data_IF_836846085147
#
_entry.id   IF_836846085147
#
_cell.length_a   1.000
_cell.length_b   1.000
_cell.length_c   1.000
_cell.angle_alpha   90.00
_cell.angle_beta   90.00
_cell.angle_gamma   90.00
#
_symmetry.space_group_name_H-M   'P 1'
#
loop_
_entity.id
_entity.type
_entity.pdbx_description
1 polymer ?
#
# COMPACT_ATOMS: atom_id res chain seq x y z
N UNK A 1 28.18 17.23 7.89
CA UNK A 1 28.28 15.99 6.74
C UNK A 1 28.06 14.83 7.94
N UNK A 2 26.89 14.13 8.55
CA UNK A 2 27.49 12.62 9.04
C UNK A 2 27.51 11.70 8.20
N UNK A 3 28.88 11.38 8.64
CA UNK A 3 29.74 10.12 7.31
C UNK A 3 28.51 8.89 7.30
N UNK A 4 27.49 8.30 6.91
CA UNK A 4 26.93 7.04 7.02
C UNK A 4 27.77 6.27 7.58
N UNK A 5 27.12 5.89 8.38
CA UNK A 5 27.81 4.27 8.90
C UNK A 5 28.12 3.46 8.14
N UNK A 6 29.51 2.89 7.91
CA UNK A 6 30.14 1.98 7.17
C UNK A 6 28.88 0.30 6.70
N UNK A 7 28.07 0.49 7.39
CA UNK A 7 26.88 -0.50 7.62
C UNK A 7 25.28 0.16 7.37
N UNK A 8 24.61 -0.67 6.38
CA UNK A 8 23.02 0.47 5.92
C UNK A 8 22.92 -0.29 5.42
N UNK A 9 21.07 -0.37 5.61
CA UNK A 9 20.31 -0.27 4.15
C UNK A 9 19.09 0.55 4.36
N UNK A 10 19.38 0.98 2.55
CA UNK A 10 19.20 2.62 2.03
C UNK A 10 17.60 1.60 1.60
N UNK A 11 16.66 2.66 1.43
CA UNK A 11 15.48 2.41 0.89
C UNK A 11 14.74 2.88 0.26
N UNK A 12 14.07 3.54 -1.27
CA UNK A 12 13.15 4.09 -2.09
C UNK A 12 12.47 3.38 -2.43
N UNK A 13 11.15 3.30 -1.84
CA UNK A 13 9.70 2.81 -2.28
C UNK A 13 9.36 3.47 -3.60
N UNK A 14 8.52 2.91 -4.56
CA UNK A 14 7.88 3.34 -5.44
C UNK A 14 6.78 3.09 -5.65
N UNK A 15 5.69 3.89 -6.60
CA UNK A 15 4.72 3.53 -6.87
C UNK A 15 3.85 3.80 -5.84
N UNK A 16 2.41 3.32 -5.68
CA UNK A 16 1.69 4.31 -5.20
C UNK A 16 1.09 3.96 -3.84
N UNK A 17 0.58 4.93 -3.03
CA UNK A 17 0.74 5.10 -1.15
C UNK A 17 0.95 3.64 -0.51
N UNK A 18 -0.12 2.99 -0.78
CA UNK A 18 -0.29 1.64 -0.14
C UNK A 18 1.14 0.42 -0.43
N UNK A 19 1.17 0.67 -2.40
CA UNK A 19 2.53 -0.22 -2.42
C UNK A 19 3.89 0.41 -1.59
N UNK A 20 4.25 1.44 -1.59
CA UNK A 20 5.71 2.05 -0.71
C UNK A 20 5.37 1.67 0.73
N UNK A 21 3.80 1.91 1.61
CA UNK A 21 4.04 1.31 2.86
C UNK A 21 4.41 0.05 2.94
N UNK A 22 3.40 -0.92 2.21
CA UNK A 22 3.66 -2.17 2.04
C UNK A 22 5.78 -2.69 1.69
N UNK A 23 6.01 -1.85 1.25
CA UNK A 23 7.24 -1.91 0.85
C UNK A 23 8.65 -1.99 1.81
N UNK A 24 7.61 -0.52 2.80
CA UNK A 24 8.33 0.17 3.84
C UNK A 24 8.46 -0.53 5.30
N UNK A 25 7.82 -1.33 4.99
CA UNK A 25 7.58 -1.98 6.20
C UNK A 25 7.72 -3.69 6.38
N UNK A 26 7.75 -3.95 4.76
CA UNK A 26 8.55 -5.26 4.57
C UNK A 26 10.23 -4.93 4.83
N UNK A 27 10.60 -4.00 3.94
CA UNK A 27 12.32 -4.19 4.15
C UNK A 27 12.24 -3.44 5.38
N UNK A 28 11.74 -2.71 6.29
CA UNK A 28 12.11 -2.86 7.77
C UNK A 28 12.59 -3.87 8.41
N UNK A 29 11.46 -4.79 8.30
CA UNK A 29 12.01 -6.27 9.34
C UNK A 29 13.00 -6.93 8.66
N UNK A 30 13.39 -6.81 7.31
CA UNK A 30 14.59 -7.18 6.52
C UNK A 30 16.15 -7.10 7.52
N UNK A 31 16.02 -5.33 7.27
CA UNK A 31 17.36 -4.63 7.88
C UNK A 31 17.15 -4.80 9.48
N UNK A 32 16.39 -4.77 10.16
CA UNK A 32 15.82 -5.37 11.38
C UNK A 32 16.56 -6.81 11.90
N UNK A 33 16.18 -7.68 10.74
CA UNK A 33 16.89 -8.99 10.83
C UNK A 33 18.18 -9.03 10.36
N UNK A 34 18.63 -8.26 9.77
CA UNK A 34 20.32 -7.85 8.97
C UNK A 34 21.03 -7.02 10.36
N UNK A 35 20.29 -6.76 11.71
CA UNK A 35 21.12 -5.45 11.90
C UNK A 35 21.45 -4.26 11.66
N UNK A 36 20.69 -3.90 10.31
CA UNK A 36 21.38 -2.94 9.79
C UNK A 36 20.62 -1.65 10.22
N UNK A 37 21.33 -0.57 10.35
CA UNK A 37 20.68 0.44 9.99
C UNK A 37 19.54 0.94 8.81
N UNK A 38 18.27 1.24 8.75
CA UNK A 38 17.52 1.40 7.95
C UNK A 38 17.41 2.97 7.48
N UNK A 39 17.90 3.53 6.27
CA UNK A 39 17.55 5.06 5.93
C UNK A 39 16.51 4.25 4.70
N UNK A 40 15.53 5.74 4.64
CA UNK A 40 14.26 6.00 3.49
C UNK A 40 14.80 6.98 2.86
N UNK A 41 14.57 7.10 2.14
CA UNK A 41 14.24 8.43 1.02
C UNK A 41 12.93 8.21 -0.13
N UNK A 42 12.33 9.07 0.63
CA UNK A 42 11.03 9.28 0.35
C UNK A 42 10.72 10.31 -0.85
N UNK A 43 10.12 10.41 -1.93
CA UNK A 43 10.25 11.24 -2.86
C UNK A 43 8.92 11.27 -3.40
N UNK A 44 8.42 11.84 -4.38
CA UNK A 44 7.74 11.96 -5.53
C UNK A 44 8.22 10.53 -6.45
N UNK A 45 7.58 9.63 -7.29
CA UNK A 45 7.14 8.84 -8.01
C UNK A 45 6.52 8.87 -8.63
N UNK A 46 6.42 8.75 -10.09
CA UNK A 46 5.81 7.86 -11.15
C UNK A 46 4.36 8.56 -11.18
N UNK A 47 4.05 10.30 -11.17
CA UNK A 47 3.42 11.28 -10.74
C UNK A 47 2.25 11.17 -9.52
N UNK A 48 2.77 10.61 -8.59
CA UNK A 48 2.24 10.60 -7.01
C UNK A 48 3.14 11.91 -6.66
N UNK A 49 2.82 12.87 -5.73
CA UNK A 49 3.12 13.87 -4.61
C UNK A 49 4.41 14.08 -3.81
N UNK A 50 4.99 15.01 -4.28
CA UNK A 50 5.98 15.30 -2.90
C UNK A 50 5.72 15.31 -1.77
N UNK A 51 4.67 14.72 -1.16
CA UNK A 51 3.86 14.60 -0.15
C UNK A 51 5.00 14.23 0.81
N UNK A 52 5.43 14.32 2.03
CA UNK A 52 6.29 13.89 3.04
C UNK A 52 6.04 12.85 3.85
N UNK A 53 6.58 12.27 3.81
CA UNK A 53 5.88 10.94 4.97
C UNK A 53 5.76 11.13 6.46
N UNK A 54 6.33 11.95 6.91
CA UNK A 54 6.24 12.57 7.92
C UNK A 54 4.63 13.35 7.69
N UNK A 55 4.49 13.84 7.19
CA UNK A 55 2.41 14.63 7.05
C UNK A 55 1.61 13.76 6.87
N UNK A 56 2.58 12.02 6.34
CA UNK A 56 1.35 10.74 6.37
C UNK A 56 1.13 10.15 7.68
N UNK A 57 2.47 9.44 8.58
CA UNK A 57 2.50 8.60 9.50
C UNK A 57 3.47 9.10 10.62
N UNK A 58 3.11 8.97 11.46
CA UNK A 58 4.10 8.77 12.60
C UNK A 58 5.59 7.97 12.28
N UNK A 59 6.44 8.93 12.19
CA UNK A 59 7.62 8.23 11.86
C UNK A 59 8.99 8.24 13.24
N UNK A 60 8.36 7.96 14.53
CA UNK A 60 9.66 7.67 15.05
C UNK A 60 10.79 6.71 15.07
N UNK A 61 10.67 5.43 13.86
CA UNK A 61 11.93 4.19 13.94
C UNK A 61 12.40 4.67 12.39
N UNK A 62 12.35 5.66 11.84
CA UNK A 62 12.81 5.60 10.50
C UNK A 62 13.62 6.80 10.42
N UNK A 63 14.93 6.50 9.65
CA UNK A 63 15.84 7.51 9.34
C UNK A 63 15.41 8.12 7.71
N UNK A 64 15.72 9.43 7.68
CA UNK A 64 15.40 9.66 6.10
C UNK A 64 17.03 10.16 5.86
N UNK A 65 17.06 9.90 4.05
CA UNK A 65 18.15 10.78 3.50
C UNK A 65 17.36 11.95 2.62
N UNK A 66 18.77 12.01 2.06
CA UNK A 66 17.83 13.51 1.08
C UNK A 66 18.54 12.99 -0.61
N UNK A 67 18.15 13.72 -1.21
CA UNK A 67 18.09 13.55 -2.55
C UNK A 67 19.97 13.00 -3.05
N UNK A 68 20.62 14.17 -2.25
CA UNK A 68 22.60 13.90 -2.39
C UNK A 68 22.82 12.66 -1.73
N UNK A 69 22.19 12.37 -0.80
CA UNK A 69 22.53 11.05 0.18
C UNK A 69 22.31 9.91 -0.83
N UNK A 70 20.89 9.91 -1.45
CA UNK A 70 20.33 8.66 -2.08
C UNK A 70 21.08 8.78 -3.59
N UNK A 71 21.32 10.13 -4.27
CA UNK A 71 21.90 9.82 -5.53
C UNK A 71 23.74 9.29 -5.51
N UNK A 72 24.19 9.70 -3.97
CA UNK A 72 25.66 9.13 -4.02
C UNK A 72 25.47 7.44 -4.02
N UNK A 73 24.33 6.85 -3.59
CA UNK A 73 24.21 5.53 -3.01
C UNK A 73 23.05 4.68 -3.89
N UNK A 74 23.15 5.54 -4.81
CA UNK A 74 21.63 5.06 -5.36
C UNK A 74 22.27 3.48 -6.47
N UNK A 75 21.05 2.79 -6.89
CA UNK A 75 21.28 1.96 -7.83
C UNK A 75 21.72 2.03 -9.01
N UNK A 76 22.55 1.81 -9.41
CA UNK A 76 22.81 2.31 -11.31
C UNK A 76 22.39 1.42 -11.65
N UNK A 77 21.19 0.93 -12.87
CA UNK A 77 21.07 0.12 -13.67
C UNK A 77 21.54 -0.93 -14.14
N UNK A 78 21.02 -1.58 -13.23
CA UNK A 78 22.08 -3.42 -12.64
C UNK A 78 21.72 -4.08 -13.81
N UNK A 79 22.07 -4.86 -14.90
CA UNK A 79 22.55 -5.76 -15.39
C UNK A 79 23.02 -6.39 -14.14
N UNK A 80 22.82 -7.62 -12.95
CA UNK A 80 23.74 -8.50 -12.29
C UNK A 80 24.67 -8.61 -12.50
N UNK A 81 25.75 -7.88 -12.56
CA UNK A 81 27.52 -7.86 -12.79
C UNK A 81 27.91 -8.80 -12.40
N UNK A 82 28.38 -10.46 -13.13
CA UNK A 82 29.05 -11.91 -12.16
C UNK A 82 30.14 -10.72 -11.98
N UNK A 83 30.22 -10.04 -11.50
CA UNK A 83 31.70 -9.24 -11.08
C UNK A 83 31.06 -8.80 -9.37
N UNK A 84 29.84 -9.00 -8.91
CA UNK A 84 29.71 -8.24 -7.57
C UNK A 84 30.23 -9.45 -6.66
N UNK A 85 31.17 -10.18 -7.20
CA UNK A 85 31.31 -11.54 -6.14
C UNK A 85 32.42 -10.87 -5.19
N UNK A 86 32.58 -9.58 -5.22
CA UNK A 86 33.86 -8.91 -4.20
C UNK A 86 33.25 -8.34 -3.28
N UNK A 87 32.21 -7.46 -3.80
CA UNK A 87 32.11 -6.49 -3.06
C UNK A 87 30.60 -6.31 -2.00
N UNK A 88 31.05 -5.64 -0.51
CA UNK A 88 30.23 -6.10 0.45
C UNK A 88 28.79 -5.06 0.44
N UNK A 89 28.11 -4.51 -1.22
CA UNK A 89 27.82 -3.66 -1.49
C UNK A 89 26.62 -4.51 -2.47
N UNK A 90 25.56 -4.61 -1.90
CA UNK A 90 23.89 -4.91 -2.78
C UNK A 90 23.04 -3.71 -3.13
N UNK A 91 22.94 -3.95 -4.45
CA UNK A 91 21.88 -2.60 -4.93
C UNK A 91 21.38 -3.23 -5.99
N UNK A 92 19.67 -2.97 -5.42
CA UNK A 92 18.22 -3.48 -6.22
C UNK A 92 17.62 -2.50 -6.76
N UNK A 93 17.29 -2.97 -8.27
CA UNK A 93 16.61 -2.10 -9.36
C UNK A 93 15.61 -2.63 -9.20
N UNK A 94 14.00 -2.58 -9.13
CA UNK A 94 12.77 -3.32 -9.20
C UNK A 94 12.18 -3.32 -10.80
N UNK A 95 13.04 -2.30 -11.62
CA UNK A 95 13.07 -2.59 -13.16
C UNK A 95 13.24 -3.57 -14.00
N UNK A 96 14.02 -4.74 -13.20
CA UNK A 96 14.86 -5.77 -13.68
C UNK A 96 14.56 -7.11 -12.79
N UNK A 97 13.99 -8.35 -13.33
CA UNK A 97 13.63 -9.12 -12.52
C UNK A 97 15.20 -10.25 -12.34
N UNK A 98 15.73 -9.45 -11.14
CA UNK A 98 16.76 -10.08 -10.42
C UNK A 98 16.08 -11.70 -10.12
N UNK A 99 16.53 -12.72 -11.00
CA UNK A 99 16.89 -14.47 -10.05
C UNK A 99 17.68 -14.14 -9.47
N UNK A 100 16.94 -14.64 -7.92
CA UNK A 100 17.53 -16.04 -7.49
C UNK A 100 17.29 -15.69 -6.19
N UNK A 101 16.82 -17.27 -5.35
CA UNK A 101 16.99 -17.49 -4.10
C UNK A 101 18.22 -17.52 -3.88
N UNK A 102 19.39 -17.84 -4.69
CA UNK A 102 20.99 -17.31 -4.53
C UNK A 102 21.64 -16.05 -4.28
N UNK A 103 21.09 -14.90 -4.18
CA UNK A 103 20.79 -13.50 -4.15
C UNK A 103 20.98 -13.10 -2.82
N UNK A 104 18.79 -13.75 -2.67
CA UNK A 104 18.22 -13.68 -1.19
C UNK A 104 18.84 -14.26 -0.17
N UNK A 105 19.59 -15.42 -0.08
CA UNK A 105 20.45 -16.38 0.12
C UNK A 105 21.30 -15.57 0.94
N UNK A 106 22.30 -14.76 -0.20
CA UNK A 106 23.43 -13.88 -0.01
C UNK A 106 23.08 -12.48 1.15
N UNK A 107 22.44 -12.03 0.34
CA UNK A 107 21.68 -11.02 1.81
C UNK A 107 21.24 -11.50 3.33
N UNK A 108 20.46 -12.22 2.88
CA UNK A 108 20.04 -13.02 4.44
C UNK A 108 21.41 -13.26 5.10
N UNK A 109 21.93 -14.11 4.96
CA UNK A 109 23.35 -14.48 5.37
C UNK A 109 24.44 -13.64 5.64
N UNK A 110 23.77 -12.01 5.35
CA UNK A 110 24.85 -11.08 6.05
C UNK A 110 25.97 -10.47 5.30
N UNK A 111 25.81 -11.56 3.79
CA UNK A 111 27.31 -10.94 3.10
C UNK A 111 27.33 -9.45 2.68
N UNK A 112 26.09 -9.05 2.69
CA UNK A 112 26.11 -7.47 2.42
C UNK A 112 25.62 -6.48 3.78
N UNK A 113 27.01 -5.57 3.43
CA UNK A 113 26.95 -4.32 4.50
C UNK A 113 26.12 -3.69 3.93
N UNK A 114 26.33 -3.22 2.92
CA UNK A 114 25.90 -1.75 2.26
C UNK A 114 24.60 -2.40 1.53
N UNK A 115 23.37 -1.85 1.58
CA UNK A 115 22.13 -2.22 0.75
C UNK A 115 21.68 -1.21 0.10
N UNK A 116 20.97 -0.98 -0.82
CA UNK A 116 20.56 -0.17 -1.23
C UNK A 116 19.44 -0.68 -2.21
N UNK A 117 18.04 -0.32 -1.83
CA UNK A 117 16.95 -1.00 -2.74
C UNK A 117 16.00 0.32 -3.33
N UNK A 118 15.69 0.04 -4.48
CA UNK A 118 14.83 1.04 -5.40
C UNK A 118 13.72 -0.03 -5.53
N UNK A 119 12.68 -0.06 -4.82
CA UNK A 119 11.53 -1.24 -4.77
C UNK A 119 9.76 -0.76 -5.48
N UNK A 120 9.15 -1.75 -5.74
CA UNK A 120 7.67 -1.65 -5.79
C UNK A 120 7.16 -3.15 -4.96
N UNK A 121 6.37 -2.75 -4.41
CA UNK A 121 5.49 -4.37 -4.13
C UNK A 121 4.73 -4.58 -5.20
N UNK A 122 5.27 -5.17 -5.83
CA UNK A 122 4.64 -5.56 -7.04
C UNK A 122 3.89 -7.40 -6.78
N UNK A 123 2.65 -8.07 -6.82
CA UNK A 123 2.72 -9.07 -6.70
C UNK A 123 3.22 -10.00 -8.12
N UNK A 124 4.21 -11.07 -7.30
CA UNK A 124 4.83 -11.63 -8.02
C UNK A 124 6.48 -11.58 -8.06
N UNK A 125 6.60 -11.01 -7.33
CA UNK A 125 8.29 -10.24 -7.57
C UNK A 125 8.62 -11.98 -6.91
N UNK A 126 9.69 -12.85 -7.82
CA UNK A 126 10.01 -13.56 -7.48
C UNK A 126 11.53 -13.53 -6.15
N UNK A 127 11.99 -12.21 -6.16
CA UNK A 127 12.80 -11.69 -5.39
C UNK A 127 13.00 -11.51 -3.73
N UNK A 128 11.19 -10.71 -4.06
CA UNK A 128 10.96 -10.09 -2.64
C UNK A 128 10.52 -11.45 -1.77
N UNK A 129 9.26 -12.75 -2.61
CA UNK A 129 9.10 -13.69 -2.11
C UNK A 129 10.55 -14.55 -1.24
N UNK A 130 11.73 -14.34 -2.11
CA UNK A 130 12.69 -15.59 -1.60
C UNK A 130 13.27 -14.89 -0.32
N UNK A 131 13.25 -13.38 -0.23
CA UNK A 131 13.35 -12.59 0.98
C UNK A 131 12.98 -12.83 1.75
N UNK A 132 11.44 -13.17 1.71
CA UNK A 132 10.13 -12.98 3.02
C UNK A 132 10.57 -14.46 3.45
N UNK A 133 10.52 -15.10 2.53
CA UNK A 133 10.46 -16.90 3.16
C UNK A 133 11.82 -16.77 3.84
N UNK A 134 12.77 -16.13 4.09
CA UNK A 134 13.86 -16.23 4.51
C UNK A 134 14.11 -15.82 5.64
N UNK A 135 13.17 -14.78 6.66
CA UNK A 135 12.71 -14.11 7.58
C UNK A 135 11.87 -15.22 8.40
N UNK A 136 12.28 -16.24 9.27
CA UNK A 136 11.34 -16.51 10.50
C UNK A 136 10.17 -15.59 10.56
N UNK A 137 9.06 -16.49 10.55
CA UNK A 137 7.89 -15.51 11.28
C UNK A 137 7.71 -13.91 10.49
N UNK A 138 8.16 -14.20 9.25
CA UNK A 138 8.05 -12.57 8.50
C UNK A 138 6.58 -11.74 8.47
N UNK A 139 5.38 -13.21 8.01
CA UNK A 139 4.11 -12.48 7.95
C UNK A 139 3.78 -12.14 9.51
N UNK A 140 3.61 -12.83 10.43
CA UNK A 140 3.46 -12.65 11.84
C UNK A 140 3.99 -11.09 12.33
N UNK A 141 5.35 -10.88 11.51
CA UNK A 141 5.96 -9.60 12.15
C UNK A 141 5.72 -8.43 11.39
N UNK A 142 5.28 -8.72 9.96
CA UNK A 142 4.80 -7.85 8.91
C UNK A 142 3.06 -7.27 9.85
N UNK A 143 2.06 -8.41 9.63
CA UNK A 143 1.25 -7.89 10.65
C UNK A 143 0.84 -7.09 11.57
N UNK A 144 2.12 -6.96 12.61
CA UNK A 144 2.23 -6.70 13.87
C UNK A 144 2.79 -5.28 13.64
N UNK A 145 3.70 -4.74 12.61
CA UNK A 145 4.04 -3.94 12.28
C UNK A 145 3.14 -2.83 11.73
N UNK A 146 2.31 -3.69 10.43
CA UNK A 146 1.22 -2.95 9.93
C UNK A 146 0.22 -1.94 10.88
N UNK A 147 -0.05 -3.07 11.37
CA UNK A 147 -1.09 -2.84 13.16
C UNK A 147 -0.80 -1.79 14.09
N UNK A 148 0.21 -1.71 13.83
CA UNK A 148 1.12 -0.65 14.66
C UNK A 148 1.13 0.87 13.99
N UNK A 149 0.45 0.96 12.83
CA UNK A 149 0.35 2.13 12.26
C UNK A 149 0.00 3.34 12.76
N UNK A 150 1.00 4.30 13.26
CA UNK A 150 0.27 5.54 14.07
C UNK A 150 0.27 6.21 12.66
N UNK A 151 -1.13 7.11 12.32
CA UNK A 151 -1.10 8.08 10.91
C UNK A 151 -0.54 9.59 12.23
N UNK A 152 -0.08 10.21 10.97
CA UNK A 152 0.19 11.34 11.88
C UNK A 152 -0.92 12.48 11.93
N UNK A 153 -1.12 13.57 12.94
CA UNK A 153 -1.67 14.21 13.41
C UNK A 153 -2.29 14.69 12.27
N UNK A 154 -1.89 15.47 11.30
CA UNK A 154 -3.01 16.09 10.50
C UNK A 154 -3.37 15.06 9.65
N UNK A 155 -3.13 13.83 9.03
CA UNK A 155 -4.32 12.93 8.84
C UNK A 155 -5.68 12.54 9.68
N UNK A 156 -5.16 12.70 11.06
CA UNK A 156 -6.13 12.31 12.31
C UNK A 156 -7.14 13.55 12.33
N UNK A 157 -6.59 14.78 12.31
CA UNK A 157 -7.48 15.71 12.22
C UNK A 157 -8.30 15.93 11.40
N UNK A 158 -8.23 15.85 10.12
CA UNK A 158 -8.32 15.37 8.65
C UNK A 158 -10.01 14.16 8.92
N UNK A 159 -9.05 13.41 9.52
CA UNK A 159 -10.19 12.24 9.24
C UNK A 159 -11.35 12.29 10.43
N UNK A 160 -11.13 13.24 11.33
CA UNK A 160 -12.05 13.51 12.50
C UNK A 160 -13.70 13.73 12.45
N UNK A 161 -13.72 14.59 11.21
CA UNK A 161 -15.20 14.90 10.94
C UNK A 161 -16.29 13.61 10.13
N UNK A 162 -15.13 12.99 9.47
CA UNK A 162 -16.11 11.82 8.92
C UNK A 162 -16.52 10.46 10.00
N UNK A 163 -14.91 10.23 10.51
CA UNK A 163 -15.18 9.63 12.13
C UNK A 163 -16.20 9.43 13.14
N UNK A 164 -16.72 11.09 13.30
CA UNK A 164 -17.92 11.27 13.83
C UNK A 164 -19.30 10.70 13.18
N UNK A 165 -18.96 10.22 12.02
CA UNK A 165 -20.09 9.71 11.83
C UNK A 165 -20.14 8.37 11.69
N UNK A 166 -18.92 7.87 12.17
CA UNK A 166 -18.73 6.28 12.54
C UNK A 166 -19.76 5.83 13.46
N UNK A 167 -21.11 5.68 13.08
CA UNK A 167 -21.72 5.27 14.35
C UNK A 167 -22.36 3.41 14.34
N UNK A 168 -22.37 2.48 15.63
CA UNK A 168 -22.67 1.31 15.03
C UNK A 168 -21.78 0.74 13.57
N UNK A 169 -22.45 -0.72 13.06
CA UNK A 169 -21.73 -1.11 12.23
C UNK A 169 -21.47 -0.52 10.52
N UNK A 170 -20.04 -0.26 10.86
CA UNK A 170 -19.43 0.49 9.44
C UNK A 170 -18.78 -0.23 8.12
N UNK A 171 -19.60 -0.72 7.47
CA UNK A 171 -18.91 -1.54 5.93
C UNK A 171 -18.18 -0.68 5.17
N UNK A 172 -16.55 -0.31 5.31
CA UNK A 172 -15.65 -0.43 4.05
C UNK A 172 -15.99 -0.64 2.62
N UNK A 173 -15.71 0.40 1.95
CA UNK A 173 -15.37 0.03 0.69
C UNK A 173 -14.58 0.90 0.22
N UNK A 174 -14.01 0.57 -0.58
CA UNK A 174 -12.51 0.97 -1.87
C UNK A 174 -12.88 0.81 -2.99
N UNK A 175 -13.01 1.80 -4.22
CA UNK A 175 -13.16 1.40 -5.36
C UNK A 175 -12.54 2.43 -5.85
N UNK A 176 -11.34 1.88 -6.91
CA UNK A 176 -10.32 2.79 -7.79
C UNK A 176 -11.15 2.37 -9.17
N UNK A 177 -11.60 3.72 -9.59
CA UNK A 177 -11.70 3.75 -11.01
C UNK A 177 -10.88 4.34 -12.32
N UNK A 178 -10.26 5.75 -11.43
CA UNK A 178 -9.49 6.88 -12.70
C UNK A 178 -8.32 5.88 -13.09
N UNK A 179 -7.49 5.11 -12.95
CA UNK A 179 -6.57 5.30 -14.15
C UNK A 179 -6.55 3.34 -14.09
N UNK A 180 -7.47 2.92 -13.44
CA UNK A 180 -7.48 1.32 -13.30
C UNK A 180 -8.95 0.97 -14.30
N UNK A 181 -8.98 1.72 -15.16
CA UNK A 181 -10.55 1.90 -16.30
C UNK A 181 -9.91 1.89 -17.34
N UNK A 182 -8.47 1.75 -17.69
CA UNK A 182 -7.94 1.05 -19.19
C UNK A 182 -8.89 0.17 -19.59
N UNK A 183 -10.23 0.33 -20.40
CA UNK A 183 -10.82 -0.69 -20.66
C UNK A 183 -10.14 -1.65 -21.52
N UNK A 184 -8.74 -1.37 -22.24
CA UNK A 184 -8.03 -2.34 -23.12
C UNK A 184 -7.40 -3.01 -22.36
N UNK A 185 -6.92 -3.22 -21.15
CA UNK A 185 -6.52 -4.26 -20.56
C UNK A 185 -7.62 -5.52 -19.71
N UNK A 186 -7.63 -6.12 -20.76
CA UNK A 186 -8.67 -7.11 -19.98
C UNK A 186 -8.25 -8.02 -18.40
N UNK A 187 -7.07 -8.03 -17.92
CA UNK A 187 -7.03 -8.28 -16.75
C UNK A 187 -7.34 -7.08 -15.63
N UNK A 188 -8.13 -6.02 -15.87
CA UNK A 188 -9.28 -5.32 -15.01
C UNK A 188 -10.23 -6.01 -15.02
N UNK A 189 -10.93 -7.22 -15.56
CA UNK A 189 -12.47 -7.09 -15.74
C UNK A 189 -13.36 -6.96 -14.39
N UNK A 190 -12.53 -6.95 -13.31
CA UNK A 190 -13.72 -6.82 -12.23
C UNK A 190 -14.29 -5.09 -11.70
N UNK A 191 -13.89 -4.33 -12.99
CA UNK A 191 -14.56 -3.04 -13.07
C UNK A 191 -15.54 -2.69 -13.73
N UNK A 192 -16.43 -3.81 -14.26
CA UNK A 192 -17.53 -3.91 -15.02
C UNK A 192 -18.68 -3.34 -14.51
N UNK A 193 -19.39 -2.57 -15.25
CA UNK A 193 -20.62 -1.96 -14.66
C UNK A 193 -22.29 -2.65 -13.98
N UNK A 194 -21.15 -4.18 -14.18
CA UNK A 194 -22.58 -5.23 -13.79
C UNK A 194 -21.79 -5.51 -11.83
N UNK A 195 -20.82 -5.64 -12.08
CA UNK A 195 -19.52 -5.68 -10.99
C UNK A 195 -19.88 -4.79 -9.58
N UNK A 196 -20.18 -3.67 -10.40
CA UNK A 196 -20.30 -2.12 -9.62
C UNK A 196 -21.72 -2.07 -9.04
N UNK A 197 -22.53 -2.47 -9.81
CA UNK A 197 -23.88 -2.88 -9.83
C UNK A 197 -24.48 -3.75 -8.63
N UNK A 198 -23.43 -4.96 -8.09
CA UNK A 198 -23.21 -5.91 -7.34
C UNK A 198 -22.84 -5.47 -6.09
N UNK A 199 -21.87 -5.06 -6.25
CA UNK A 199 -21.39 -3.98 -5.11
C UNK A 199 -22.83 -3.36 -4.26
N UNK A 200 -23.08 -2.07 -5.15
CA UNK A 200 -23.73 -1.52 -4.57
C UNK A 200 -24.84 -2.24 -3.94
N UNK A 201 -25.36 -3.45 -4.69
CA UNK A 201 -26.68 -3.57 -4.30
C UNK A 201 -26.25 -4.87 -2.63
N UNK A 202 -24.78 -4.95 -2.57
CA UNK A 202 -24.61 -5.70 -1.62
C UNK A 202 -24.22 -5.00 -0.76
N UNK A 203 -23.87 -3.18 -0.80
CA UNK A 203 -23.99 -2.25 0.22
C UNK A 203 -25.24 -1.93 0.87
N UNK A 204 -26.27 -2.13 -0.51
CA UNK A 204 -27.56 -1.90 -0.01
C UNK A 204 -28.55 -2.75 1.05
N UNK A 205 -27.75 -3.95 0.69
CA UNK A 205 -28.39 -4.74 1.89
C UNK A 205 -27.28 -5.16 2.99
N UNK A 206 -26.54 -4.20 3.43
CA UNK A 206 -25.93 -4.44 4.39
C UNK A 206 -26.81 -3.21 5.55
N UNK A 207 -26.73 -4.04 7.05
CA UNK A 207 -28.01 -3.32 7.88
C UNK A 207 -27.60 -1.91 8.50
N UNK A 208 -25.70 -1.97 8.26
CA UNK A 208 -25.21 -0.62 9.16
C UNK A 208 -25.13 0.31 7.95
N UNK A 209 -24.37 1.40 8.13
CA UNK A 209 -23.94 2.27 7.36
C UNK A 209 -22.48 2.06 6.17
N UNK A 210 -22.66 2.45 5.23
CA UNK A 210 -21.37 2.19 3.87
C UNK A 210 -20.43 3.40 4.05
N UNK A 211 -19.08 3.42 4.06
CA UNK A 211 -17.91 4.24 4.22
C UNK A 211 -17.51 3.96 2.81
N UNK A 212 -17.69 4.78 1.68
CA UNK A 212 -16.89 4.32 0.39
C UNK A 212 -16.10 5.95 0.09
N UNK A 213 -14.88 4.55 -0.49
CA UNK A 213 -13.44 6.16 -0.70
C UNK A 213 -13.74 5.26 -2.23
N UNK A 214 -13.36 5.78 -3.13
CA UNK A 214 -13.14 5.82 -4.77
C UNK A 214 -12.84 7.52 -4.98
N UNK A 215 -11.64 6.85 -6.03
CA UNK A 215 -11.45 8.11 -7.01
C UNK A 215 -12.02 8.73 -8.17
N UNK A 216 -13.44 8.16 -8.41
CA UNK A 216 -14.31 8.57 -8.88
C UNK A 216 -15.61 8.83 -8.58
N UNK A 217 -15.65 10.31 -9.18
CA UNK A 217 -17.53 11.44 -9.06
C UNK A 217 -18.74 10.38 -9.40
N UNK A 218 -18.33 9.56 -10.43
CA UNK A 218 -20.13 9.43 -11.21
C UNK A 218 -20.27 8.00 -10.22
N UNK A 219 -18.96 7.63 -10.16
CA UNK A 219 -19.33 6.12 -8.65
C UNK A 219 -19.46 7.11 -7.41
N UNK A 220 -18.87 7.66 -6.82
CA UNK A 220 -19.50 8.63 -5.82
C UNK A 220 -20.93 8.89 -6.02
N UNK A 221 -21.74 9.02 -7.03
CA UNK A 221 -23.13 9.69 -7.26
C UNK A 221 -23.94 8.05 -7.23
N UNK A 222 -23.71 7.59 -8.17
CA UNK A 222 -24.45 6.00 -7.97
C UNK A 222 -24.67 6.05 -6.69
N UNK A 223 -23.50 5.70 -5.49
CA UNK A 223 -23.65 5.35 -4.00
C UNK A 223 -24.59 6.43 -3.52
N UNK A 224 -24.60 7.55 -3.82
CA UNK A 224 -25.15 8.95 -3.24
C UNK A 224 -26.83 8.44 -3.61
N UNK A 225 -27.13 8.11 -4.66
CA UNK A 225 -28.27 8.07 -5.47
C UNK A 225 -29.31 6.57 -4.84
N UNK A 226 -28.51 5.29 -4.34
CA UNK A 226 -29.38 4.32 -3.77
C UNK A 226 -28.94 4.44 -2.65
N UNK A 227 -28.01 5.30 -1.59
CA UNK A 227 -27.86 4.87 -0.47
C UNK A 227 -27.49 5.97 0.61
N UNK A 228 -28.73 6.81 0.17
CA UNK A 228 -29.30 7.87 0.19
C UNK A 228 -28.72 8.54 2.16
N UNK A 229 -29.27 7.40 2.58
CA UNK A 229 -29.49 7.28 4.20
C UNK A 229 -28.85 6.94 4.87
N UNK A 230 -27.53 6.12 4.15
CA UNK A 230 -26.38 5.35 5.29
C UNK A 230 -25.03 5.52 4.43
N UNK A 231 -24.63 6.00 3.58
CA UNK A 231 -23.66 6.45 2.74
C UNK A 231 -23.16 7.12 3.49
N UNK A 232 -21.56 7.18 3.87
CA UNK A 232 -20.30 7.82 4.44
C UNK A 232 -19.73 8.11 3.31
N UNK A 233 -19.15 9.30 3.38
CA UNK A 233 -17.64 9.99 2.22
C UNK A 233 -17.10 10.93 2.84
N UNK A 234 -15.78 10.95 2.34
CA UNK A 234 -15.16 12.26 2.91
C UNK A 234 -15.36 13.12 1.87
N UNK A 235 -15.89 14.56 1.95
CA UNK A 235 -15.58 15.62 0.79
C UNK A 235 -13.93 15.75 0.39
N UNK A 236 -13.95 15.74 -1.14
CA UNK A 236 -12.48 15.73 -1.26
C UNK A 236 -12.94 16.08 -2.60
N UNK A 237 -12.07 17.03 -3.15
CA UNK A 237 -11.56 17.14 -4.80
C UNK A 237 -11.14 16.23 -5.81
N UNK A 238 -12.33 15.73 -6.85
CA UNK A 238 -11.85 14.79 -7.67
C UNK A 238 -11.55 15.97 -8.83
N UNK A 239 -10.25 14.98 -9.36
CA UNK A 239 -9.28 15.79 -10.31
C UNK A 239 -9.93 14.52 -11.55
N UNK A 240 -10.25 15.96 -12.68
CA UNK A 240 -10.88 15.62 -14.14
C UNK A 240 -9.85 14.69 -15.01
N UNK A 241 -8.15 14.89 -14.55
CA UNK A 241 -7.33 14.65 -15.56
C UNK A 241 -6.71 13.63 -14.77
N UNK A 242 -6.27 12.32 -15.89
CA UNK A 242 -5.58 11.08 -15.82
C UNK A 242 -4.17 11.18 -15.70
N UNK A 243 -3.69 12.33 -15.57
CA UNK A 243 -2.17 12.68 -16.00
C UNK A 243 -1.70 13.56 -14.58
N UNK A 244 -2.39 14.29 -14.51
CA UNK A 244 -2.26 15.46 -13.27
C UNK A 244 -2.33 14.25 -11.88
N UNK A 245 -0.68 14.42 -11.34
CA UNK A 245 -0.97 13.33 -9.96
C UNK A 245 -1.33 14.61 -9.23
N UNK A 246 -2.59 14.42 -8.54
CA UNK A 246 -3.58 14.84 -7.55
C UNK A 246 -2.39 15.69 -6.51
N UNK A 247 -2.19 17.28 -6.49
CA UNK A 247 -1.84 18.22 -5.58
C UNK A 247 -2.39 17.76 -4.28
N UNK A 248 -1.82 16.87 -3.25
CA UNK A 248 -1.86 16.52 -2.35
C UNK A 248 -2.99 14.97 -2.16
N UNK A 249 -2.50 14.33 -3.43
CA UNK A 249 -3.26 13.04 -3.68
C UNK A 249 -2.68 11.78 -2.44
N UNK A 250 -1.11 11.58 -2.41
CA UNK A 250 -0.51 11.00 -1.32
C UNK A 250 -1.35 11.16 -0.04
N UNK A 251 -1.45 12.07 0.73
CA UNK A 251 -2.25 13.02 1.95
C UNK A 251 -3.81 12.84 1.65
N UNK A 252 -5.03 13.11 0.69
CA UNK A 252 -6.12 12.48 0.78
C UNK A 252 -6.08 10.73 0.70
N UNK A 253 -5.00 10.36 -0.57
CA UNK A 253 -5.00 8.79 -0.06
C UNK A 253 -4.64 8.24 1.43
N UNK A 254 -3.97 8.99 2.06
CA UNK A 254 -3.64 8.05 3.43
C UNK A 254 -5.02 8.57 4.22
N UNK A 255 -5.39 9.66 3.97
CA UNK A 255 -7.16 9.93 4.81
C UNK A 255 -7.85 9.13 4.78
N UNK A 256 -8.03 8.64 3.43
CA UNK A 256 -9.06 7.68 3.26
C UNK A 256 -8.85 6.19 3.40
N UNK A 257 -7.37 6.19 3.08
CA UNK A 257 -6.78 4.54 3.92
C UNK A 257 -7.04 4.50 5.24
N UNK A 258 -7.02 5.47 5.98
CA UNK A 258 -7.07 5.17 7.61
C UNK A 258 -8.55 5.03 8.15
N UNK A 259 -9.31 6.23 7.40
CA UNK A 259 -10.91 6.21 7.47
C UNK A 259 -11.39 4.88 7.45
N UNK A 260 -10.75 3.90 5.79
CA UNK A 260 -11.35 2.45 5.86
C UNK A 260 -10.49 1.62 6.64
N UNK A 261 -9.51 1.81 7.58
CA UNK A 261 -9.12 1.37 8.68
C UNK A 261 -9.59 1.05 10.09
N UNK A 262 -10.47 2.28 9.63
CA UNK A 262 -11.75 2.50 10.80
C UNK A 262 -12.84 1.61 11.24
N UNK A 263 -13.76 0.96 9.51
CA UNK A 263 -14.95 0.94 9.77
C UNK A 263 -14.35 -0.71 10.27
N UNK A 264 -15.65 -1.34 10.75
CA UNK A 264 -16.01 -2.54 11.24
C UNK A 264 -15.84 -3.85 10.33
N UNK A 265 -15.88 -4.07 8.78
CA UNK A 265 -15.79 -4.71 8.17
C UNK A 265 -15.42 -4.25 6.32
N UNK A 266 -14.78 -4.67 5.34
CA UNK A 266 -14.74 -4.33 4.30
C UNK A 266 -14.74 -5.58 2.96
N UNK A 267 -15.75 -4.74 2.51
CA UNK A 267 -15.90 -5.26 1.33
C UNK A 267 -14.95 -5.81 0.50
N UNK A 268 -14.51 -6.64 -0.18
CA UNK A 268 -13.13 -6.97 -0.72
C UNK A 268 -13.57 -7.02 -2.18
N UNK A 269 -13.63 -5.48 -2.87
CA UNK A 269 -13.97 -5.21 -4.69
C UNK A 269 -12.83 -5.21 -5.36
N UNK A 270 -11.56 -5.30 -5.20
CA UNK A 270 -10.77 -5.50 -6.21
C UNK A 270 -9.03 -5.97 -5.25
N UNK A 271 -8.52 -6.85 -6.51
CA UNK A 271 -7.11 -6.86 -6.30
C UNK A 271 -6.11 -5.79 -5.69
N UNK A 272 -7.10 -4.29 -5.50
CA UNK A 272 -6.19 -3.67 -4.90
C UNK A 272 -4.98 -3.46 -3.97
N UNK A 273 -3.77 -3.15 -4.01
CA UNK A 273 -2.92 -2.92 -2.75
C UNK A 273 -3.31 -2.24 -2.02
N UNK A 274 -4.30 -1.40 -2.11
CA UNK A 274 -4.60 0.07 -1.44
C UNK A 274 -5.73 -0.95 -0.38
N UNK A 275 -6.61 -1.83 -0.80
CA UNK A 275 -7.84 -1.79 0.05
C UNK A 275 -7.65 -3.10 0.72
N UNK A 276 -6.56 -4.07 0.17
CA UNK A 276 -5.48 -4.75 1.43
C UNK A 276 -5.05 -3.94 2.18
N UNK A 277 -4.05 -2.98 1.82
CA UNK A 277 -3.39 -2.37 2.86
C UNK A 277 -3.81 -1.84 4.40
N UNK A 278 -5.27 -1.29 3.51
CA UNK A 278 -6.47 -0.64 4.71
C UNK A 278 -6.75 -2.45 5.60
N UNK A 279 -7.56 -2.79 4.89
CA UNK A 279 -7.80 -4.11 5.82
C UNK A 279 -6.71 -5.04 6.98
N UNK A 280 -5.26 -4.73 6.29
CA UNK A 280 -4.49 -5.30 7.17
C UNK A 280 -3.83 -4.22 8.54
N UNK A 281 -4.35 -3.17 8.27
CA UNK A 281 -4.19 -1.78 9.10
C UNK A 281 -5.25 -2.01 10.48
N UNK A 282 -6.78 -2.49 10.13
CA UNK A 282 -7.87 -2.30 10.70
C UNK A 282 -7.98 -4.12 10.98
N UNK A 283 -6.77 -4.65 10.91
CA UNK A 283 -7.20 -6.32 11.85
C UNK A 283 -8.00 -7.44 10.96
N UNK A 284 -7.23 -7.06 9.85
CA UNK A 284 -7.89 -8.13 8.39
C UNK A 284 -9.59 -7.87 8.24
N UNK A 285 -9.76 -6.83 7.97
CA UNK A 285 -11.25 -6.26 7.45
C UNK A 285 -11.90 -6.94 6.40
N UNK A 286 -11.31 -7.67 5.75
CA UNK A 286 -11.87 -8.39 4.42
C UNK A 286 -11.85 -9.58 5.10
N UNK A 287 -11.45 -10.66 6.04
CA UNK A 287 -11.35 -11.62 6.69
C UNK A 287 -13.15 -11.60 7.73
N UNK A 288 -12.87 -10.40 8.17
CA UNK A 288 -13.91 -10.37 9.45
C UNK A 288 -15.31 -10.28 9.10
N UNK A 289 -15.44 -9.29 7.29
CA UNK A 289 -16.40 -9.80 6.50
C UNK A 289 -16.74 -11.05 6.09
N UNK A 290 -16.18 -11.63 5.84
CA UNK A 290 -16.13 -13.07 5.25
C UNK A 290 -16.38 -14.06 6.87
N UNK A 291 -15.95 -13.87 7.63
CA UNK A 291 -16.69 -14.52 8.64
C UNK A 291 -18.28 -14.29 8.66
N UNK A 292 -18.88 -13.24 8.59
CA UNK A 292 -20.37 -12.44 8.97
C UNK A 292 -21.44 -12.94 7.81
N UNK A 293 -20.63 -12.89 6.94
CA UNK A 293 -21.80 -13.05 5.88
C UNK A 293 -21.32 -14.35 4.84
N UNK A 294 -21.77 -15.55 5.69
CA UNK A 294 -21.23 -16.79 4.63
C UNK A 294 -22.24 -17.21 3.18
N UNK A 295 -23.00 -16.66 3.32
CA UNK A 295 -24.24 -17.10 2.11
C UNK A 295 -24.07 -16.40 0.55
N UNK A 296 -23.62 -14.92 0.85
CA UNK A 296 -23.71 -13.73 -0.22
C UNK A 296 -22.16 -13.95 -1.25
N UNK A 297 -21.26 -14.22 -0.18
CA UNK A 297 -20.40 -14.39 -0.37
C UNK A 297 -19.67 -15.69 -1.50
N UNK A 298 -20.23 -16.51 -1.73
CA UNK A 298 -19.96 -17.42 -2.67
C UNK A 298 -19.95 -17.02 -4.04
N UNK A 299 -21.07 -15.94 -4.58
CA UNK A 299 -20.97 -15.36 -5.75
C UNK A 299 -20.18 -14.13 -5.90
N UNK A 300 -19.84 -13.80 -4.82
CA UNK A 300 -18.40 -12.83 -5.40
C UNK A 300 -17.23 -13.45 -4.94
N UNK A 301 -17.24 -14.51 -4.67
CA UNK A 301 -15.93 -15.52 -4.95
C UNK A 301 -15.28 -16.04 -6.02
N UNK A 302 -16.42 -15.79 -6.85
CA UNK A 302 -16.54 -16.23 -8.36
C UNK A 302 -15.87 -14.90 -9.27
N UNK A 303 -16.02 -13.72 -8.53
CA UNK A 303 -15.24 -12.23 -9.24
C UNK A 303 -14.16 -11.93 -8.91
N UNK A 304 -13.68 -12.60 -7.61
CA UNK A 304 -12.37 -12.02 -7.20
C UNK A 304 -11.24 -13.24 -7.02
N UNK A 305 -10.88 -14.30 -7.95
CA UNK A 305 -9.59 -14.60 -8.09
C UNK A 305 -8.36 -14.17 -7.64
N UNK A 306 -8.15 -14.16 -6.39
CA UNK A 306 -6.91 -13.42 -6.08
C UNK A 306 -5.79 -14.21 -6.42
#
# INVERSE_FOLDING_TARGET
MNSMKSKYFMLKPINGLANRLRVLFSYKIIADYLKLPFYVYWTESDGFDETQLTNLISVSDFKFVDESEWCEHRPVSFQIDKRITGTSEFKLDSSRQTKSELMATRMMNGTFTKITAEVSNLPNWSFNDALVNKIPNHKKLYKKLVRSLSVSDKVKTESQQTLKLFDGDVLGVHLRFGDAMDFRNPKHKLHTKDNLKKIIDTCENHSGKVFVSTDDQEVLNMFKNKLPNKLLFRKKQFVESKLNAQKNGQFDAMVDLYLLSQTNYMLPTSPSSFGKFASDVGGDLYKKYRSNESNILKELETIITW
#
